data_IF_183723914268
#
_entry.id   IF_183723914268
#
_cell.length_a   1.000
_cell.length_b   1.000
_cell.length_c   1.000
_cell.angle_alpha   90.00
_cell.angle_beta   90.00
_cell.angle_gamma   90.00
#
_symmetry.space_group_name_H-M   'P 1'
#
loop_
_entity.id
_entity.type
_entity.pdbx_description
1 polymer ?
#
# COMPACT_ATOMS: atom_id res chain seq x y z
N UNK A 1 -9.16 9.35 2.51
CA UNK A 1 -9.28 8.72 3.47
C UNK A 1 -9.42 6.96 3.46
N UNK A 2 -9.11 6.10 4.23
CA UNK A 2 -9.56 5.08 3.90
C UNK A 2 -9.41 4.36 4.99
N UNK A 3 -10.21 3.16 5.04
CA UNK A 3 -10.85 2.63 6.64
C UNK A 3 -10.51 0.95 6.31
N UNK A 4 -9.91 0.72 7.23
CA UNK A 4 -9.50 -0.70 6.58
C UNK A 4 -9.56 -2.03 8.30
N UNK A 5 -10.05 -2.96 7.89
CA UNK A 5 -10.55 -4.05 8.90
C UNK A 5 -9.92 -5.35 8.06
N UNK A 6 -9.62 -6.12 9.50
CA UNK A 6 -9.20 -7.54 9.19
C UNK A 6 -10.47 -8.64 8.44
N UNK A 7 -10.57 -9.23 7.93
CA UNK A 7 -11.79 -9.69 7.47
C UNK A 7 -12.33 -10.75 8.89
N UNK A 8 -13.40 -10.73 8.70
CA UNK A 8 -14.30 -11.36 10.16
C UNK A 8 -14.34 -10.41 11.58
N UNK A 9 -13.48 -8.82 11.31
CA UNK A 9 -13.32 -8.03 12.55
C UNK A 9 -14.55 -6.83 11.96
N UNK A 10 -15.36 -6.11 13.00
CA UNK A 10 -16.38 -5.09 12.80
C UNK A 10 -15.85 -3.68 13.10
N UNK A 11 -14.40 -3.79 14.29
CA UNK A 11 -13.86 -2.55 14.46
C UNK A 11 -12.66 -2.41 13.20
N UNK A 12 -12.51 -1.16 12.67
CA UNK A 12 -11.39 -0.49 12.31
C UNK A 12 -9.99 -0.34 13.09
N UNK A 13 -9.00 -1.38 12.31
CA UNK A 13 -7.59 -1.68 12.90
C UNK A 13 -6.29 -0.58 11.94
N UNK A 14 -7.01 -0.15 10.81
CA UNK A 14 -5.90 0.74 10.09
C UNK A 14 -6.94 1.65 9.62
N UNK A 15 -5.89 3.11 9.61
CA UNK A 15 -6.71 4.36 8.67
C UNK A 15 -5.34 4.88 7.61
N UNK A 16 -5.67 4.61 6.32
CA UNK A 16 -4.84 6.00 5.40
C UNK A 16 -5.13 6.69 5.13
N UNK A 17 -4.45 7.70 5.85
CA UNK A 17 -4.43 9.33 5.11
C UNK A 17 -3.76 9.24 3.65
N UNK A 18 -4.87 9.66 3.03
CA UNK A 18 -4.65 9.68 1.67
C UNK A 18 -4.26 8.45 0.40
N UNK A 19 -4.53 8.47 -0.60
CA UNK A 19 -4.11 7.06 -1.10
C UNK A 19 -2.99 7.47 -2.32
N UNK A 20 -2.32 6.58 -2.37
CA UNK A 20 -0.81 7.09 -3.27
C UNK A 20 -0.71 8.24 -3.43
N UNK A 21 0.12 8.66 -2.18
CA UNK A 21 0.30 10.42 -2.01
C UNK A 21 1.33 10.51 -2.36
N UNK A 22 2.12 9.48 -3.50
CA UNK A 22 3.68 10.05 -4.20
C UNK A 22 3.56 11.94 -4.57
N UNK A 23 2.62 12.02 -5.19
CA UNK A 23 2.38 13.65 -5.75
C UNK A 23 2.28 14.53 -4.82
N UNK A 24 1.65 13.61 -3.49
CA UNK A 24 1.04 14.99 -2.52
C UNK A 24 -0.64 14.31 -2.37
N UNK A 25 -1.08 14.99 -1.86
CA UNK A 25 -2.90 15.78 -1.60
C UNK A 25 -3.30 16.76 -1.67
N UNK A 26 -4.65 16.88 -1.87
CA UNK A 26 -5.24 18.09 -1.86
C UNK A 26 -4.73 19.17 -2.76
N UNK A 27 -4.32 18.84 -3.68
CA UNK A 27 -4.09 20.31 -4.48
C UNK A 27 -4.08 21.45 -5.19
N UNK A 28 -4.12 22.57 -5.16
CA UNK A 28 -2.45 22.94 -4.96
C UNK A 28 -1.53 22.56 -3.65
N UNK A 29 -2.68 22.84 -2.25
CA UNK A 29 -2.16 22.74 -1.22
C UNK A 29 -1.21 22.23 -0.76
N UNK A 30 -1.43 20.65 -0.98
CA UNK A 30 -0.13 19.76 -0.23
C UNK A 30 0.21 18.65 -1.31
N UNK A 31 0.66 19.67 -2.63
CA UNK A 31 1.55 18.91 -3.53
C UNK A 31 2.58 18.49 -3.32
N UNK A 32 3.17 17.56 -3.52
CA UNK A 32 4.94 16.85 -3.40
C UNK A 32 5.60 17.44 -3.16
N UNK A 33 5.79 19.66 -4.14
CA UNK A 33 6.71 20.44 -3.83
C UNK A 33 6.38 21.76 -2.67
N UNK A 34 5.25 21.20 -1.48
CA UNK A 34 4.39 21.72 -0.87
C UNK A 34 4.95 21.19 0.48
N UNK A 35 5.93 20.62 0.41
CA UNK A 35 6.12 19.39 1.45
C UNK A 35 5.87 19.86 3.45
N UNK A 36 5.48 21.32 3.30
CA UNK A 36 5.17 21.95 5.07
C UNK A 36 3.95 21.61 5.20
N UNK A 37 3.07 22.19 3.88
CA UNK A 37 1.46 21.84 3.97
C UNK A 37 1.16 20.55 3.85
N UNK A 38 1.65 19.44 2.97
CA UNK A 38 1.66 17.74 2.98
C UNK A 38 2.01 17.65 4.46
N UNK A 39 2.81 17.42 5.15
CA UNK A 39 3.12 17.31 6.98
C UNK A 39 1.76 17.91 7.60
N UNK A 40 1.69 18.69 7.25
CA UNK A 40 0.45 19.64 7.81
C UNK A 40 -0.46 19.51 8.09
N UNK A 41 -1.30 18.71 6.82
CA UNK A 41 -2.19 17.91 6.56
C UNK A 41 -2.28 16.24 6.96
N UNK A 42 -0.94 15.60 6.72
CA UNK A 42 -0.98 14.47 6.99
C UNK A 42 -1.19 14.56 8.98
N UNK A 43 -0.36 15.57 9.93
CA UNK A 43 -0.32 15.51 11.04
C UNK A 43 -2.01 15.71 11.58
N UNK A 44 -2.89 16.79 10.55
CA UNK A 44 -4.10 16.72 11.06
C UNK A 44 -5.29 15.64 10.96
N UNK A 45 -4.97 15.01 9.80
CA UNK A 45 -5.22 13.64 9.48
C UNK A 45 -4.75 12.69 10.39
N UNK A 46 -3.33 12.49 11.24
CA UNK A 46 -3.27 11.67 12.33
C UNK A 46 -3.93 11.92 13.63
N UNK A 47 -4.13 12.62 13.90
CA UNK A 47 -4.62 14.02 15.27
C UNK A 47 -6.29 13.29 15.07
N UNK A 48 -6.90 13.60 14.10
CA UNK A 48 -8.58 13.20 14.19
C UNK A 48 -8.17 11.54 13.99
N UNK A 49 -7.33 10.88 13.30
CA UNK A 49 -8.19 8.90 13.78
C UNK A 49 -7.57 9.06 14.70
N UNK A 50 -6.37 9.73 15.60
CA UNK A 50 -6.06 9.23 17.51
C UNK A 50 -7.10 9.88 18.28
N UNK A 51 -8.01 11.18 17.43
CA UNK A 51 -8.92 11.65 18.23
C UNK A 51 -10.42 10.82 18.41
N UNK A 52 -10.94 9.92 17.23
CA UNK A 52 -11.35 8.96 17.26
C UNK A 52 -11.57 7.70 18.16
N UNK A 53 -10.03 7.21 18.23
CA UNK A 53 -9.41 5.77 18.74
C UNK A 53 -7.72 5.38 18.80
N UNK A 54 -7.73 6.03 19.66
CA UNK A 54 -5.94 5.98 20.10
C UNK A 54 -5.30 4.67 19.35
N UNK A 55 -6.11 3.71 19.21
CA UNK A 55 -5.79 2.22 18.77
C UNK A 55 -5.43 1.92 17.42
N UNK A 56 -6.76 3.06 16.62
CA UNK A 56 -6.14 2.68 15.49
C UNK A 56 -4.91 2.59 14.61
N UNK A 57 -4.32 1.92 13.56
CA UNK A 57 -3.21 1.93 13.36
C UNK A 57 -3.14 3.74 11.65
N UNK A 58 -2.49 4.47 11.86
CA UNK A 58 -2.07 4.94 10.91
C UNK A 58 -1.37 4.82 9.75
N UNK A 59 -2.11 4.88 8.83
CA UNK A 59 -1.09 4.41 7.42
C UNK A 59 -0.79 5.40 6.11
N UNK A 60 0.57 5.43 6.17
CA UNK A 60 0.71 6.64 4.64
C UNK A 60 0.93 5.39 3.65
N UNK A 61 0.53 5.78 2.30
CA UNK A 61 0.70 4.91 1.15
C UNK A 61 0.98 5.68 0.00
N UNK A 62 2.55 5.09 -0.52
CA UNK A 62 2.46 6.02 -1.58
C UNK A 62 2.71 4.76 -2.48
N UNK A 63 2.71 5.02 -4.42
CA UNK A 63 2.70 3.81 -5.37
C UNK A 63 3.79 3.57 -5.68
N UNK A 64 5.03 3.69 -5.28
CA UNK A 64 6.13 3.60 -5.18
C UNK A 64 6.97 2.05 -5.18
N UNK A 65 6.35 1.31 -5.19
CA UNK A 65 6.77 -0.06 -4.16
C UNK A 65 7.97 -0.85 -4.73
N UNK A 66 8.69 -0.44 -6.24
CA UNK A 66 9.91 -0.75 -6.79
C UNK A 66 10.93 0.34 -6.78
N UNK A 67 10.36 1.51 -6.51
CA UNK A 67 11.31 2.76 -6.31
C UNK A 67 11.62 3.19 -5.03
N UNK A 68 13.28 2.53 -4.49
CA UNK A 68 13.44 3.23 -3.60
C UNK A 68 14.14 4.49 -3.37
N UNK A 69 14.49 4.98 -4.29
CA UNK A 69 14.78 6.63 -4.03
C UNK A 69 13.33 7.24 -3.98
N UNK A 70 12.58 7.70 -4.58
CA UNK A 70 11.71 7.82 -4.25
C UNK A 70 10.59 7.93 -2.98
N UNK A 71 10.40 6.30 -2.44
CA UNK A 71 9.83 6.20 -1.33
C UNK A 71 10.69 6.46 -0.13
N UNK A 72 12.12 6.45 0.03
CA UNK A 72 13.40 6.60 0.73
C UNK A 72 12.65 8.72 0.35
N UNK A 73 13.06 9.15 -0.38
CA UNK A 73 12.60 10.55 -0.90
C UNK A 73 11.79 11.55 -0.13
N UNK A 74 10.29 10.70 0.29
CA UNK A 74 8.83 10.63 0.45
C UNK A 74 9.30 10.55 2.05
N UNK A 75 9.56 9.72 2.55
CA UNK A 75 9.09 9.12 3.99
C UNK A 75 10.17 9.76 5.08
N UNK A 76 11.85 10.61 4.10
CA UNK A 76 12.74 11.27 4.83
C UNK A 76 11.99 12.32 5.09
N UNK A 77 11.19 13.20 3.85
CA UNK A 77 10.88 14.24 4.37
C UNK A 77 9.89 14.70 4.91
N UNK A 78 8.81 13.35 4.93
CA UNK A 78 7.51 13.42 6.34
C UNK A 78 7.90 13.59 7.76
N UNK A 79 9.32 12.28 7.78
CA UNK A 79 10.17 11.80 9.06
C UNK A 79 10.39 13.17 9.77
N UNK A 80 11.39 13.96 8.82
CA UNK A 80 12.02 15.18 9.12
C UNK A 80 11.22 16.07 9.68
N UNK A 81 10.00 16.60 8.72
CA UNK A 81 8.83 17.21 9.36
C UNK A 81 8.51 16.71 10.72
N UNK A 82 8.28 15.74 11.55
CA UNK A 82 7.84 15.19 12.44
C UNK A 82 6.36 15.01 12.21
N UNK A 83 5.82 14.08 11.11
CA UNK A 83 4.66 13.34 10.78
C UNK A 83 4.83 12.07 11.13
N UNK A 84 3.85 11.67 12.11
CA UNK A 84 3.88 10.30 12.93
C UNK A 84 3.01 9.61 11.96
N UNK A 85 3.19 8.16 12.26
CA UNK A 85 2.63 7.11 11.73
C UNK A 85 2.82 6.18 12.28
N UNK A 86 2.09 4.74 11.95
CA UNK A 86 2.24 3.45 12.52
C UNK A 86 2.65 2.29 11.49
N UNK A 87 2.24 2.60 10.24
CA UNK A 87 2.45 1.56 8.82
C UNK A 87 2.78 1.97 8.13
N UNK A 88 3.39 1.60 6.50
CA UNK A 88 4.00 2.16 5.46
C UNK A 88 3.13 0.93 4.43
N UNK A 89 2.12 1.43 3.56
CA UNK A 89 1.68 1.41 2.39
C UNK A 89 2.83 0.87 1.43
N UNK A 90 2.54 0.28 0.25
CA UNK A 90 3.30 0.14 -0.62
C UNK A 90 2.59 -0.92 -1.48
N UNK A 91 2.66 -0.22 -3.56
CA UNK A 91 2.09 -1.02 -3.91
C UNK A 91 3.30 -2.26 -4.86
N UNK A 92 2.81 -3.02 -5.63
CA UNK A 92 3.99 -4.21 -5.91
C UNK A 92 4.34 -3.87 -7.00
N UNK A 93 5.54 -4.33 -7.33
CA UNK A 93 6.40 -4.39 -8.50
C UNK A 93 7.88 -5.21 -8.45
N UNK A 94 8.63 -5.05 -9.49
CA UNK A 94 9.61 -5.99 -10.02
C UNK A 94 10.73 -6.15 -9.05
N UNK A 95 10.55 -5.28 -8.21
CA UNK A 95 11.78 -4.99 -6.96
C UNK A 95 11.12 -4.37 -5.31
N UNK A 96 10.16 -4.88 -4.85
CA UNK A 96 9.04 -4.78 -4.07
C UNK A 96 10.08 -5.37 -2.75
N UNK A 97 10.62 -6.51 -2.91
CA UNK A 97 11.17 -7.17 -1.60
C UNK A 97 12.62 -6.17 -1.13
N UNK A 98 13.21 -5.77 -2.48
CA UNK A 98 14.48 -4.59 -1.63
C UNK A 98 13.82 -3.40 -1.28
N UNK A 99 13.15 -3.44 -1.94
CA UNK A 99 12.30 -1.83 -1.58
C UNK A 99 11.98 -2.05 0.18
N UNK A 100 10.95 -3.35 0.27
CA UNK A 100 10.36 -3.25 2.03
C UNK A 100 11.44 -3.41 2.72
N UNK A 101 12.15 -4.32 2.37
CA UNK A 101 13.39 -4.74 3.43
C UNK A 101 14.54 -3.39 4.03
N UNK A 102 14.38 -2.66 2.85
CA UNK A 102 15.11 -1.36 3.40
C UNK A 102 13.54 -0.11 4.07
N UNK A 103 12.53 -0.42 3.69
CA UNK A 103 11.82 0.82 4.27
C UNK A 103 11.60 0.34 5.67
N UNK A 104 11.36 -0.61 5.71
CA UNK A 104 10.81 -1.34 7.61
C UNK A 104 11.99 -1.08 8.31
N UNK A 105 13.54 -1.65 7.78
CA UNK A 105 14.49 -1.52 8.57
C UNK A 105 14.72 0.20 8.92
N UNK A 106 15.05 0.96 7.76
CA UNK A 106 15.14 2.47 8.34
C UNK A 106 14.50 3.27 9.28
N UNK A 107 12.87 3.12 8.90
CA UNK A 107 11.48 3.37 9.44
C UNK A 107 11.34 2.94 10.52
N UNK A 108 11.65 1.55 11.31
CA UNK A 108 11.13 1.15 11.85
C UNK A 108 9.95 0.96 12.10
N UNK A 109 9.25 0.39 10.99
CA UNK A 109 7.86 0.51 10.32
C UNK A 109 7.60 -0.95 9.96
N UNK A 110 6.29 -1.40 10.11
CA UNK A 110 5.46 -2.46 9.27
C UNK A 110 5.09 -1.93 8.20
N UNK A 111 5.73 -2.58 6.78
CA UNK A 111 5.54 -2.89 5.70
C UNK A 111 4.12 -3.45 5.15
N UNK A 112 2.86 -2.69 4.50
CA UNK A 112 2.00 -3.79 3.94
C UNK A 112 1.57 -3.57 2.73
N UNK A 113 2.08 -4.54 1.61
CA UNK A 113 1.40 -4.34 0.16
C UNK A 113 -0.15 -4.18 0.19
N UNK A 114 -0.40 -2.97 0.06
CA UNK A 114 -2.19 -2.27 0.22
C UNK A 114 -2.68 -3.01 -1.54
N UNK A 115 -2.02 -2.94 -1.96
CA UNK A 115 -2.54 -2.43 -3.75
C UNK A 115 -1.35 -3.60 -4.69
N UNK A 116 -2.04 -4.50 -5.61
CA UNK A 116 -1.09 -5.41 -6.16
C UNK A 116 -2.46 -5.73 -7.25
N UNK A 117 -2.11 -6.00 -8.73
CA UNK A 117 -2.81 -6.81 -9.48
C UNK A 117 -2.15 -7.58 -10.07
N UNK A 118 -2.18 -8.95 -11.21
CA UNK A 118 -1.81 -9.89 -12.03
C UNK A 118 -3.15 -9.48 -13.30
N UNK A 119 -3.05 -9.54 -14.41
CA UNK A 119 -3.89 -9.94 -15.51
C UNK A 119 -3.84 -11.07 -15.69
N UNK A 120 -4.85 -11.69 -15.72
CA UNK A 120 -5.46 -13.24 -15.79
C UNK A 120 -5.68 -13.75 -17.31
N UNK A 121 -5.60 -12.17 -18.22
CA UNK A 121 -5.84 -12.01 -19.40
C UNK A 121 -4.78 -10.70 -19.98
N UNK A 122 -4.15 -10.35 -21.21
CA UNK A 122 -3.76 -9.45 -22.31
C UNK A 122 -5.13 -8.75 -23.08
N UNK A 123 -5.82 -9.66 -23.01
CA UNK A 123 -7.00 -9.19 -23.96
C UNK A 123 -8.61 -8.68 -23.37
N UNK A 124 -8.84 -7.13 -23.83
CA UNK A 124 -9.50 -6.63 -23.14
C UNK A 124 -11.12 -7.71 -22.85
N UNK A 125 -11.33 -7.10 -21.61
CA UNK A 125 -12.47 -8.27 -20.76
C UNK A 125 -13.43 -7.30 -20.95
N UNK A 126 -13.93 -6.06 -21.86
CA UNK A 126 -14.80 -5.26 -21.67
C UNK A 126 -15.05 -4.33 -23.15
N UNK A 127 -15.49 -3.40 -23.17
CA UNK A 127 -15.20 -2.92 -24.20
C UNK A 127 -14.01 -1.39 -23.88
N UNK A 128 -13.43 -1.16 -22.90
CA UNK A 128 -12.05 -0.48 -22.53
C UNK A 128 -11.03 -1.24 -22.56
N UNK A 129 -10.59 -0.64 -23.13
CA UNK A 129 -8.96 -1.15 -23.30
C UNK A 129 -8.13 -1.86 -21.83
N UNK A 130 -7.46 -2.50 -21.78
CA UNK A 130 -6.63 -3.22 -20.73
C UNK A 130 -5.43 -2.38 -20.51
N UNK A 131 -5.69 -2.40 -19.11
CA UNK A 131 -4.45 -0.90 -18.71
C UNK A 131 -3.30 -2.12 -19.07
N UNK A 132 -2.95 -3.66 -18.98
CA UNK A 132 -1.90 -4.52 -18.51
C UNK A 132 -1.91 -5.18 -19.87
N UNK A 133 -1.33 -4.92 -21.55
CA UNK A 133 -1.27 -5.89 -22.37
C UNK A 133 -0.36 -6.65 -22.68
N UNK A 134 1.11 -6.33 -21.75
CA UNK A 134 1.92 -7.11 -21.52
C UNK A 134 2.17 -7.44 -20.08
N UNK A 135 2.58 -8.69 -19.71
CA UNK A 135 3.16 -8.92 -18.56
C UNK A 135 4.84 -9.24 -18.58
N UNK A 136 5.65 -8.50 -19.51
CA UNK A 136 6.93 -8.54 -19.98
C UNK A 136 8.03 -10.29 -19.53
N UNK A 137 8.71 -10.01 -19.01
CA UNK A 137 9.53 -10.98 -18.24
C UNK A 137 8.51 -12.08 -17.12
N UNK A 138 7.46 -12.16 -16.82
CA UNK A 138 6.87 -12.83 -15.67
C UNK A 138 7.09 -14.28 -15.63
N UNK A 139 7.04 -14.73 -14.53
CA UNK A 139 7.21 -16.10 -14.40
C UNK A 139 5.81 -16.56 -14.22
N UNK A 140 4.79 -16.05 -14.36
CA UNK A 140 3.63 -16.33 -13.93
C UNK A 140 2.58 -16.11 -15.18
N UNK A 141 1.83 -17.31 -15.77
CA UNK A 141 1.09 -17.79 -16.91
C UNK A 141 -0.06 -16.42 -16.74
N UNK A 142 -0.25 -15.71 -18.01
CA UNK A 142 -2.17 -15.00 -17.73
C UNK A 142 -2.82 -15.73 -17.83
N UNK A 143 -3.34 -16.15 -16.87
CA UNK A 143 -4.12 -17.30 -16.38
C UNK A 143 -5.32 -17.04 -14.92
N UNK A 144 -5.88 -17.34 -14.47
CA UNK A 144 -6.51 -17.53 -13.09
C UNK A 144 -5.49 -18.33 -12.42
N UNK A 145 -5.06 -19.55 -12.99
CA UNK A 145 -3.88 -20.32 -12.03
C UNK A 145 -2.79 -19.05 -12.02
N UNK A 146 -1.99 -18.72 -12.89
CA UNK A 146 -0.77 -17.82 -12.86
C UNK A 146 -1.10 -16.76 -11.77
N UNK A 147 -2.53 -15.88 -11.57
CA UNK A 147 -3.12 -15.02 -10.91
C UNK A 147 -2.94 -15.23 -9.80
N UNK A 148 -3.11 -16.69 -9.72
CA UNK A 148 -3.19 -17.55 -7.53
C UNK A 148 -1.38 -17.24 -7.32
N UNK A 149 -0.78 -18.24 -8.18
CA UNK A 149 0.68 -18.23 -8.22
C UNK A 149 1.06 -16.97 -7.89
N UNK A 150 0.90 -15.70 -8.76
CA UNK A 150 1.75 -14.31 -8.29
C UNK A 150 1.11 -13.85 -7.28
N UNK A 151 -0.35 -13.64 -6.74
CA UNK A 151 -0.52 -13.74 -5.31
C UNK A 151 -0.01 -14.28 -3.85
N UNK A 152 0.64 -15.79 -4.67
CA UNK A 152 0.83 -16.53 -3.78
C UNK A 152 2.18 -16.13 -3.14
N UNK A 153 2.95 -15.36 -4.12
CA UNK A 153 4.35 -15.14 -4.56
C UNK A 153 4.31 -13.72 -3.83
N UNK A 154 3.72 -12.79 -3.72
CA UNK A 154 3.24 -11.44 -2.64
C UNK A 154 3.25 -11.19 -1.19
N UNK A 155 2.04 -12.66 -1.13
CA UNK A 155 1.98 -13.16 0.31
C UNK A 155 3.25 -13.66 1.35
N UNK A 156 4.53 -14.10 0.96
CA UNK A 156 5.52 -14.00 1.36
C UNK A 156 6.97 -13.00 1.64
N UNK A 157 6.32 -11.77 1.21
CA UNK A 157 7.07 -10.49 0.84
C UNK A 157 6.44 -9.98 1.79
N UNK A 158 5.30 -9.75 2.41
CA UNK A 158 4.89 -9.04 3.57
C UNK A 158 4.96 -10.28 4.93
N UNK A 159 5.47 -11.19 4.92
CA UNK A 159 5.50 -12.15 5.96
C UNK A 159 6.71 -12.20 6.33
N UNK A 160 8.06 -12.27 5.37
CA UNK A 160 8.93 -12.45 6.23
C UNK A 160 9.85 -11.15 7.28
N UNK A 161 9.32 -10.15 6.79
CA UNK A 161 9.13 -8.85 8.35
C UNK A 161 8.43 -9.25 9.44
N UNK A 162 7.28 -9.78 9.45
CA UNK A 162 6.82 -10.51 10.85
C UNK A 162 7.58 -11.78 11.27
N UNK A 163 8.43 -11.89 11.32
CA UNK A 163 9.45 -13.01 11.64
C UNK A 163 10.54 -12.18 12.72
N UNK A 164 11.38 -11.14 12.50
CA UNK A 164 12.55 -10.35 12.60
C UNK A 164 12.07 -9.42 13.83
N UNK A 165 10.41 -8.89 13.96
CA UNK A 165 9.44 -8.66 15.00
C UNK A 165 8.88 -9.24 15.97
N UNK A 166 9.27 -9.40 16.94
CA UNK A 166 7.99 -10.43 17.97
C UNK A 166 6.79 -10.17 18.21
N UNK A 167 6.62 -9.17 17.67
CA UNK A 167 5.04 -8.69 18.14
C UNK A 167 4.02 -8.39 17.08
N UNK A 168 4.22 -7.98 15.65
CA UNK A 168 2.55 -7.56 14.93
C UNK A 168 2.80 -8.68 13.31
N UNK A 169 1.78 -9.11 13.20
CA UNK A 169 0.81 -9.99 12.43
C UNK A 169 0.93 -9.19 10.88
N UNK A 170 1.59 -9.08 10.11
CA UNK A 170 1.42 -8.26 8.52
C UNK A 170 -0.03 -9.28 7.77
N UNK A 171 -0.66 -8.35 7.45
CA UNK A 171 -1.74 -8.60 6.51
C UNK A 171 -1.69 -8.30 5.63
N UNK A 172 -1.96 -8.91 4.29
CA UNK A 172 -1.95 -8.59 2.77
C UNK A 172 -3.63 -7.38 2.79
N UNK A 173 -4.05 -6.82 2.53
CA UNK A 173 -4.89 -6.26 2.10
C UNK A 173 -5.70 -6.67 0.75
N UNK A 174 -6.14 -7.59 0.38
CA UNK A 174 -6.56 -7.59 -0.85
C UNK A 174 -8.32 -6.65 -1.14
N UNK A 175 -7.87 -5.73 -2.31
CA UNK A 175 -8.89 -5.43 -2.81
C UNK A 175 -9.41 -6.54 -3.84
N UNK A 176 -11.15 -6.89 -3.46
CA UNK A 176 -11.63 -7.65 -4.45
C UNK A 176 -12.25 -6.98 -5.33
N UNK A 177 -11.86 -7.73 -6.55
CA UNK A 177 -12.38 -6.89 -7.58
C UNK A 177 -13.60 -7.33 -7.98
N UNK A 178 -14.48 -5.51 -8.27
CA UNK A 178 -15.95 -5.76 -7.91
C UNK A 178 -16.71 -6.88 -8.84
N UNK A 179 -16.19 -7.67 -9.51
CA UNK A 179 -17.11 -8.76 -10.58
C UNK A 179 -17.41 -9.82 -10.18
N UNK A 180 -16.88 -10.36 -8.63
CA UNK A 180 -18.07 -11.63 -8.22
C UNK A 180 -19.10 -11.52 -7.55
N UNK A 181 -20.08 -10.71 -7.71
CA UNK A 181 -21.09 -9.70 -6.65
C UNK A 181 -22.71 -10.36 -7.80
N UNK A 182 -22.40 -11.49 -8.19
CA UNK A 182 -23.62 -11.98 -8.84
C UNK A 182 -23.88 -13.10 -9.05
N UNK A 183 -23.96 -14.29 -8.23
CA UNK A 183 -24.97 -15.34 -8.38
C UNK A 183 -25.18 -16.07 -6.84
N UNK A 184 -27.05 -15.67 -6.31
CA UNK A 184 -27.62 -16.56 -7.05
C UNK A 184 -27.72 -17.39 -5.83
#
# INVERSE_FOLDING_TARGET
MVWLSRHGRKSTEWVQIGNEITGGMLWPLGKYDQLDNLAALLKAGHDAVKSVDGRIKVMLHIDSGGNNATSRWWFDNMTQRGVTFDVIGQGSFSDLQGNVNDLATRYDKDVIVVETAYPWTTSDGDPEPDSMTNVGTSPYPQTPAGQAQFLGAVRPVGQQHAVRFPRQRTVVAGCVPAALARRG
#
